data_IF_517008187387
#
_entry.id   IF_517008187387
#
_cell.length_a   1.000
_cell.length_b   1.000
_cell.length_c   1.000
_cell.angle_alpha   90.00
_cell.angle_beta   90.00
_cell.angle_gamma   90.00
#
_symmetry.space_group_name_H-M   'P 1'
#
loop_
_entity.id
_entity.type
_entity.pdbx_description
1 polymer ?
#
# COMPACT_ATOMS: atom_id res chain seq x y z
N UNK A 1 -4.09 32.08 2.10
CA UNK A 1 -3.11 31.76 3.10
C UNK A 1 -3.76 30.35 3.28
N UNK A 2 -3.57 29.73 2.69
CA UNK A 2 -3.42 28.21 2.74
C UNK A 2 -3.16 28.14 4.25
N UNK A 3 -4.22 27.37 5.37
CA UNK A 3 -4.08 26.69 6.42
C UNK A 3 -3.37 25.66 6.46
N UNK A 4 -2.14 25.69 6.76
CA UNK A 4 -1.24 23.80 7.01
C UNK A 4 -2.37 22.92 7.71
N UNK A 5 -2.90 22.16 7.00
CA UNK A 5 -3.73 20.77 7.96
C UNK A 5 -3.05 20.33 8.67
N UNK A 6 -3.41 20.64 10.19
CA UNK A 6 -2.44 19.99 11.17
C UNK A 6 -2.64 18.11 11.18
N UNK A 7 -1.64 17.75 10.45
CA UNK A 7 -1.96 16.35 10.32
C UNK A 7 -2.13 15.47 11.84
N UNK A 8 -1.87 16.03 12.93
CA UNK A 8 -2.46 15.43 14.35
C UNK A 8 -3.71 15.34 15.11
N UNK A 9 -4.46 16.33 13.82
CA UNK A 9 -5.92 16.45 13.81
C UNK A 9 -6.37 15.80 13.00
N UNK A 10 -6.24 15.84 11.80
CA UNK A 10 -6.49 14.72 10.93
C UNK A 10 -6.37 13.20 10.91
N UNK A 11 -5.32 12.99 11.63
CA UNK A 11 -5.19 11.69 12.72
C UNK A 11 -6.00 11.48 13.37
N UNK A 12 -6.48 12.39 14.51
CA UNK A 12 -7.01 12.09 15.61
C UNK A 12 -8.79 11.83 14.90
N UNK A 13 -8.76 12.99 13.92
CA UNK A 13 -10.38 12.85 13.83
C UNK A 13 -10.90 11.29 12.88
N UNK A 14 -9.70 10.66 12.07
CA UNK A 14 -9.74 9.40 11.35
C UNK A 14 -10.32 8.23 12.52
N UNK A 15 -9.31 8.25 13.98
CA UNK A 15 -9.47 7.49 14.82
C UNK A 15 -10.50 7.54 15.79
N UNK A 16 -11.52 8.69 15.42
CA UNK A 16 -12.28 8.99 16.66
C UNK A 16 -13.78 8.13 16.41
N UNK A 17 -13.85 7.84 15.62
CA UNK A 17 -14.94 7.32 14.95
C UNK A 17 -15.18 5.81 13.91
N UNK A 18 -14.29 4.85 15.03
CA UNK A 18 -14.83 3.29 14.18
C UNK A 18 -16.17 2.86 13.97
N UNK A 19 -17.41 3.08 13.85
CA UNK A 19 -18.17 3.39 13.90
C UNK A 19 -19.02 4.28 12.63
N UNK A 20 -18.59 5.02 11.31
CA UNK A 20 -18.67 5.60 10.33
C UNK A 20 -18.26 4.69 9.64
N UNK A 21 -19.75 4.20 8.88
CA UNK A 21 -19.26 3.00 7.68
C UNK A 21 -18.56 4.63 6.40
N UNK A 22 -17.67 4.17 6.22
CA UNK A 22 -17.00 4.41 4.80
C UNK A 22 -17.62 4.81 3.62
N UNK A 23 -17.69 6.45 3.10
CA UNK A 23 -18.72 6.72 2.31
C UNK A 23 -18.38 6.51 0.88
N UNK A 24 -17.28 5.27 0.95
CA UNK A 24 -16.57 4.85 -0.29
C UNK A 24 -16.53 3.16 -0.04
N UNK A 25 -17.07 2.72 -1.31
CA UNK A 25 -16.49 1.65 -1.50
C UNK A 25 -15.48 1.30 -2.39
N UNK A 26 -14.51 0.36 -2.11
CA UNK A 26 -13.45 -0.33 -2.94
C UNK A 26 -14.11 -1.46 -3.82
N UNK A 27 -13.93 -1.78 -4.76
CA UNK A 27 -13.48 -2.49 -5.64
C UNK A 27 -12.25 -3.52 -6.26
N UNK A 28 -11.87 -4.58 -5.32
CA UNK A 28 -10.83 -4.97 -5.21
C UNK A 28 -10.43 -5.80 -6.70
N UNK A 29 -11.09 -6.02 -8.10
CA UNK A 29 -10.92 -6.46 -9.10
C UNK A 29 -10.41 -5.99 -10.07
N UNK A 30 -11.24 -4.31 -10.25
CA UNK A 30 -11.24 -3.23 -10.94
C UNK A 30 -10.09 -2.34 -10.49
N UNK A 31 -10.14 -2.35 -9.05
CA UNK A 31 -9.38 -1.60 -8.28
C UNK A 31 -9.65 0.31 -7.96
N UNK A 32 -11.22 0.27 -8.10
CA UNK A 32 -11.59 1.99 -7.81
C UNK A 32 -12.46 1.65 -6.95
N UNK A 33 -12.48 3.07 -6.30
CA UNK A 33 -12.93 3.65 -5.64
C UNK A 33 -13.98 4.34 -5.74
N UNK A 34 -15.47 3.99 -5.76
CA UNK A 34 -16.82 4.78 -5.47
C UNK A 34 -17.50 4.94 -4.21
N UNK A 35 -18.37 6.50 -4.08
CA UNK A 35 -18.91 6.96 -3.29
C UNK A 35 -19.95 6.29 -3.40
N UNK A 36 -20.37 5.96 -2.10
CA UNK A 36 -22.21 4.88 -2.14
C UNK A 36 -22.91 5.93 -2.35
N UNK A 37 -23.34 7.34 -2.59
CA UNK A 37 -24.34 7.81 -2.46
C UNK A 37 -24.45 8.50 -3.88
N UNK A 38 -23.32 8.61 -3.97
CA UNK A 38 -23.22 9.76 -5.32
C UNK A 38 -22.78 8.74 -6.88
N UNK A 39 -22.05 7.88 -6.72
CA UNK A 39 -21.47 6.62 -7.75
C UNK A 39 -20.24 7.40 -7.89
N UNK A 40 -19.58 8.39 -7.66
CA UNK A 40 -18.50 9.75 -8.00
C UNK A 40 -17.32 8.41 -7.60
N UNK A 41 -16.61 8.21 -8.85
CA UNK A 41 -15.26 7.30 -8.70
C UNK A 41 -14.01 8.62 -8.13
N UNK A 42 -13.25 7.89 -7.37
CA UNK A 42 -12.13 8.80 -6.56
C UNK A 42 -10.94 7.90 -7.10
N UNK A 43 -10.07 8.71 -7.18
CA UNK A 43 -8.85 8.71 -7.85
C UNK A 43 -7.97 8.00 -6.59
N UNK A 44 -7.38 6.50 -7.03
CA UNK A 44 -6.49 6.13 -5.78
C UNK A 44 -5.51 7.24 -5.89
N UNK A 45 -4.56 6.81 -4.27
CA UNK A 45 -3.59 7.49 -4.02
C UNK A 45 -2.28 7.62 -5.40
N UNK A 46 -2.23 5.90 -5.20
CA UNK A 46 -1.23 5.47 -6.10
C UNK A 46 -1.05 5.85 -7.65
N UNK A 47 -2.34 6.11 -7.80
CA UNK A 47 -2.56 6.28 -9.59
C UNK A 47 -2.38 8.23 -9.00
N UNK A 48 -2.59 8.59 -8.55
CA UNK A 48 -2.43 10.37 -8.10
C UNK A 48 -0.68 10.14 -7.60
N UNK A 49 0.00 9.54 -7.14
CA UNK A 49 1.61 9.74 -7.17
C UNK A 49 1.83 9.17 -8.35
N UNK A 50 1.22 8.43 -8.77
CA UNK A 50 1.79 8.19 -10.79
C UNK A 50 2.24 9.12 -11.50
N UNK A 51 0.93 10.06 -11.34
CA UNK A 51 1.32 11.25 -12.28
C UNK A 51 2.55 12.09 -12.33
N UNK A 52 3.41 12.19 -10.87
CA UNK A 52 4.51 12.93 -10.46
C UNK A 52 5.81 12.17 -11.00
N UNK A 53 5.40 10.74 -11.12
CA UNK A 53 6.76 9.80 -11.44
C UNK A 53 7.31 10.06 -12.83
N UNK A 54 8.24 10.30 -12.25
CA UNK A 54 9.17 9.85 -14.04
C UNK A 54 8.93 8.15 -14.65
N UNK A 55 8.40 8.26 -15.70
CA UNK A 55 8.53 6.62 -15.88
C UNK A 55 9.84 6.25 -16.40
N UNK A 56 10.36 4.94 -15.61
CA UNK A 56 11.15 4.17 -15.99
C UNK A 56 11.35 3.80 -17.09
N UNK A 57 12.07 4.40 -17.98
CA UNK A 57 12.77 3.92 -19.47
C UNK A 57 13.59 2.22 -19.65
N UNK A 58 12.74 1.10 -19.11
CA UNK A 58 13.22 -0.26 -18.93
C UNK A 58 13.80 -0.99 -20.14
N UNK A 59 13.71 -0.11 -21.25
CA UNK A 59 14.36 -0.44 -22.68
C UNK A 59 15.97 -0.05 -22.84
N UNK A 60 15.87 1.56 -22.67
CA UNK A 60 17.16 1.92 -22.68
C UNK A 60 17.94 1.47 -21.28
N UNK A 61 17.85 1.41 -20.23
CA UNK A 61 18.30 0.76 -18.73
C UNK A 61 18.91 -0.49 -19.49
N UNK A 62 17.57 -1.48 -20.24
CA UNK A 62 18.39 -3.02 -20.14
C UNK A 62 19.23 -3.19 -21.33
N UNK A 63 19.11 -1.93 -22.50
CA UNK A 63 20.03 -2.24 -23.54
C UNK A 63 21.47 -1.70 -23.23
N UNK A 64 21.77 -1.17 -22.22
CA UNK A 64 22.75 -0.45 -21.23
C UNK A 64 23.33 -1.67 -20.27
N UNK A 65 22.44 -2.03 -19.72
CA UNK A 65 22.98 -3.54 -18.90
C UNK A 65 23.42 -4.76 -19.87
N UNK A 66 22.53 -4.83 -20.64
CA UNK A 66 22.92 -5.90 -21.73
C UNK A 66 24.34 -6.13 -22.11
N UNK A 67 24.51 -4.86 -22.48
CA UNK A 67 26.03 -4.34 -22.96
C UNK A 67 27.36 -4.40 -22.33
N UNK A 68 26.99 -4.39 -20.62
CA UNK A 68 27.72 -4.52 -19.85
C UNK A 68 27.97 -5.55 -19.52
N UNK A 69 26.91 -6.60 -19.37
CA UNK A 69 26.99 -7.87 -18.97
C UNK A 69 27.38 -9.25 -20.33
N UNK A 70 27.16 -8.35 -21.55
CA UNK A 70 27.24 -9.35 -22.15
C UNK A 70 26.60 -10.43 -22.56
N UNK A 71 25.19 -10.20 -22.38
CA UNK A 71 23.68 -11.02 -22.62
C UNK A 71 22.89 -10.56 -23.20
N UNK A 72 21.92 -11.07 -23.74
CA UNK A 72 20.53 -9.88 -24.60
C UNK A 72 19.89 -9.07 -24.02
N UNK A 73 19.37 -8.30 -24.19
CA UNK A 73 18.36 -7.26 -23.83
C UNK A 73 17.33 -7.72 -23.48
N UNK A 74 16.74 -8.76 -24.27
CA UNK A 74 15.38 -9.52 -23.38
C UNK A 74 15.50 -10.37 -22.49
N UNK A 75 17.09 -10.46 -22.10
CA UNK A 75 17.38 -11.62 -21.09
C UNK A 75 17.09 -10.62 -20.01
N UNK A 76 17.53 -9.79 -20.13
CA UNK A 76 17.60 -8.71 -19.05
C UNK A 76 16.33 -8.33 -18.62
N UNK A 77 15.45 -7.97 -19.66
CA UNK A 77 13.69 -7.54 -19.14
C UNK A 77 12.93 -8.35 -19.03
N UNK A 78 13.65 -9.89 -19.11
CA UNK A 78 13.07 -11.18 -18.58
C UNK A 78 13.02 -11.60 -17.33
N UNK A 79 14.33 -11.52 -16.62
CA UNK A 79 14.98 -11.59 -15.50
C UNK A 79 14.21 -10.34 -14.55
N UNK A 80 14.13 -9.26 -14.72
CA UNK A 80 13.19 -8.23 -14.03
C UNK A 80 12.32 -8.33 -13.84
N UNK A 81 11.14 -9.32 -15.25
CA UNK A 81 9.93 -9.34 -15.04
C UNK A 81 9.83 -10.32 -13.83
N UNK A 82 10.82 -11.48 -13.93
CA UNK A 82 10.62 -12.77 -13.12
C UNK A 82 10.54 -12.52 -11.68
N UNK A 83 11.93 -11.10 -11.17
CA UNK A 83 12.16 -10.96 -10.28
C UNK A 83 11.11 -10.28 -9.36
N UNK A 84 10.15 -9.30 -10.19
CA UNK A 84 9.32 -7.97 -9.74
C UNK A 84 8.28 -9.26 -9.40
N UNK A 85 8.19 -10.12 -10.30
CA UNK A 85 6.74 -11.31 -9.93
C UNK A 85 6.85 -11.74 -8.49
N UNK A 86 8.05 -11.94 -8.54
CA UNK A 86 8.70 -13.00 -7.56
C UNK A 86 8.35 -12.01 -5.73
N UNK A 87 8.87 -10.53 -6.57
CA UNK A 87 8.63 -9.75 -5.14
C UNK A 87 7.23 -9.09 -4.62
N UNK A 88 6.90 -9.03 -6.23
CA UNK A 88 5.13 -8.60 -5.48
C UNK A 88 4.50 -9.99 -4.80
N UNK A 89 4.45 -11.56 -5.23
CA UNK A 89 4.29 -12.44 -4.62
C UNK A 89 4.36 -12.55 -3.21
N UNK A 90 5.79 -12.32 -2.86
CA UNK A 90 6.20 -12.34 -1.53
C UNK A 90 5.69 -11.16 -1.02
N UNK A 91 5.45 -10.11 -1.50
CA UNK A 91 4.83 -9.16 -0.58
C UNK A 91 3.24 -9.45 0.03
N UNK A 92 2.50 -9.72 -1.53
CA UNK A 92 1.43 -10.06 -1.10
C UNK A 92 0.74 -10.95 -0.02
N UNK A 93 2.41 -12.22 -0.07
CA UNK A 93 2.04 -13.42 1.15
C UNK A 93 2.07 -12.99 2.61
N UNK A 94 3.78 -11.79 2.37
CA UNK A 94 3.57 -11.19 3.85
C UNK A 94 2.19 -10.47 4.07
N UNK A 95 1.76 -9.81 3.52
CA UNK A 95 0.81 -8.66 3.86
C UNK A 95 -0.01 -9.65 4.23
N UNK A 96 -0.41 -10.39 4.13
CA UNK A 96 -1.67 -11.81 4.18
C UNK A 96 -1.21 -12.05 5.50
N UNK A 97 -0.18 -12.70 5.67
CA UNK A 97 0.41 -13.17 7.14
C UNK A 97 0.66 -12.01 8.08
N UNK A 98 0.76 -11.11 8.03
CA UNK A 98 0.65 -9.97 9.41
C UNK A 98 -0.86 -9.58 9.40
N UNK A 99 -1.63 -10.19 8.54
CA UNK A 99 -3.84 -9.46 8.48
C UNK A 99 -3.46 -10.12 9.72
N UNK A 100 -3.65 -11.63 8.99
CA UNK A 100 -3.98 -12.49 9.92
C UNK A 100 -3.58 -12.42 11.00
N UNK A 101 -2.10 -12.16 11.56
CA UNK A 101 -1.46 -11.99 12.56
C UNK A 101 -2.36 -11.12 13.86
N UNK A 102 -2.36 -9.85 13.03
CA UNK A 102 -2.77 -9.10 13.76
C UNK A 102 -4.68 -8.98 14.18
N UNK A 103 -5.07 -9.27 12.99
CA UNK A 103 -6.50 -9.68 13.43
C UNK A 103 -7.18 -10.93 14.23
N UNK A 104 -6.06 -12.13 13.75
CA UNK A 104 -6.82 -13.41 14.64
C UNK A 104 -6.37 -14.23 15.27
N UNK A 105 -4.71 -13.35 15.58
CA UNK A 105 -3.70 -14.02 16.16
C UNK A 105 -2.93 -15.59 15.52
N UNK A 106 -2.97 -15.77 13.85
CA UNK A 106 -2.31 -17.08 13.88
C UNK A 106 -1.28 -16.66 13.05
N UNK A 107 -0.70 -17.89 13.12
CA UNK A 107 1.05 -17.40 13.10
C UNK A 107 1.73 -18.93 11.90
N UNK A 108 2.37 -18.65 11.04
CA UNK A 108 2.96 -19.51 10.49
C UNK A 108 4.24 -19.63 11.02
N UNK A 109 4.71 -20.95 11.57
CA UNK A 109 6.07 -21.21 12.11
C UNK A 109 7.34 -20.66 11.03
N UNK A 110 7.71 -20.54 10.00
CA UNK A 110 8.40 -20.35 8.87
C UNK A 110 8.95 -18.98 8.82
N UNK A 111 7.60 -18.09 9.58
CA UNK A 111 7.62 -16.61 9.54
C UNK A 111 8.04 -16.04 10.49
N UNK A 112 8.22 -16.73 11.84
CA UNK A 112 8.41 -16.35 13.08
C UNK A 112 9.38 -14.86 13.23
N UNK A 113 10.02 -14.62 12.42
CA UNK A 113 10.79 -13.69 12.09
C UNK A 113 10.04 -12.46 12.03
N UNK A 114 9.26 -12.97 10.93
CA UNK A 114 8.25 -11.29 10.82
C UNK A 114 7.15 -11.11 12.00
N UNK A 115 6.79 -11.55 12.64
CA UNK A 115 5.83 -11.96 13.77
C UNK A 115 6.58 -11.00 15.33
N UNK A 116 8.13 -11.15 15.24
CA UNK A 116 8.99 -10.69 16.02
C UNK A 116 8.70 -9.48 16.05
N UNK A 117 9.12 -8.94 14.44
CA UNK A 117 9.78 -7.86 14.07
C UNK A 117 8.60 -6.90 14.04
N UNK A 118 7.04 -6.97 13.80
CA UNK A 118 5.90 -6.66 13.98
C UNK A 118 6.33 -6.05 15.92
N UNK A 119 5.85 -7.18 16.43
CA UNK A 119 6.02 -7.06 18.03
C UNK A 119 6.57 -6.24 18.51
N UNK A 120 7.87 -5.83 18.10
CA UNK A 120 9.22 -4.82 18.14
C UNK A 120 8.91 -3.53 17.70
N UNK A 121 8.29 -3.04 16.79
CA UNK A 121 7.33 -2.16 16.10
C UNK A 121 6.74 -1.93 16.72
N UNK A 122 5.63 -2.62 17.19
CA UNK A 122 4.47 -2.43 17.94
C UNK A 122 4.72 -1.76 19.65
N UNK A 123 5.59 -2.14 20.32
CA UNK A 123 6.15 -1.47 21.33
C UNK A 123 7.13 -0.58 21.16
N UNK A 124 7.90 -0.28 20.08
CA UNK A 124 8.32 0.93 20.37
C UNK A 124 6.96 2.32 19.95
N UNK A 125 5.88 1.89 19.64
CA UNK A 125 4.76 2.91 18.99
C UNK A 125 3.51 2.55 19.97
N UNK A 126 3.42 1.81 20.99
CA UNK A 126 2.10 1.24 22.19
C UNK A 126 1.67 2.47 22.79
N UNK A 127 2.59 3.54 23.11
CA UNK A 127 1.99 4.88 24.00
C UNK A 127 1.36 5.69 23.49
N UNK A 128 1.82 5.53 21.50
CA UNK A 128 0.72 6.29 20.84
C UNK A 128 -0.09 5.80 19.95
N UNK A 129 -0.61 4.05 20.36
CA UNK A 129 -1.44 4.11 19.55
C UNK A 129 -2.50 2.73 20.37
N UNK A 130 -3.68 3.26 20.48
CA UNK A 130 -4.45 2.29 21.35
C UNK A 130 -5.16 1.21 20.48
N UNK A 131 -4.81 1.34 19.72
CA UNK A 131 -5.58 0.36 18.44
C UNK A 131 -4.90 -0.01 16.61
N UNK A 132 -4.44 -1.33 16.31
CA UNK A 132 -4.26 -1.08 14.93
C UNK A 132 -5.29 -1.51 13.96
N UNK A 133 -5.51 -1.55 13.23
CA UNK A 133 -6.38 -1.69 11.98
C UNK A 133 -5.87 -1.78 10.71
N UNK A 134 -6.06 -2.91 10.55
CA UNK A 134 -5.81 -3.62 8.98
C UNK A 134 -6.66 -3.18 7.78
N UNK A 135 -6.39 -2.96 6.57
CA UNK A 135 -6.57 -2.45 5.25
C UNK A 135 -7.85 -1.92 5.12
N UNK A 136 -8.07 -0.46 6.27
CA UNK A 136 -9.24 0.39 6.51
C UNK A 136 -8.83 1.53 4.88
N UNK A 137 -10.20 1.63 4.68
CA UNK A 137 -10.47 2.55 3.29
C UNK A 137 -10.02 4.20 4.45
N UNK A 138 -9.36 4.87 3.38
CA UNK A 138 -9.41 6.23 3.81
C UNK A 138 -9.60 7.52 2.52
N UNK A 139 -9.79 8.21 2.61
CA UNK A 139 -10.72 8.96 1.63
C UNK A 139 -10.66 10.23 2.08
N UNK A 140 -10.92 11.36 1.25
CA UNK A 140 -10.15 12.74 0.99
C UNK A 140 -11.54 13.29 0.25
N UNK A 141 -12.64 13.75 0.57
CA UNK A 141 -13.95 14.19 -0.29
C UNK A 141 -13.88 15.44 -0.94
N UNK A 142 -12.94 16.73 -0.55
CA UNK A 142 -12.53 17.65 -1.32
C UNK A 142 -12.04 17.71 -2.83
N UNK A 143 -11.03 16.39 -2.10
CA UNK A 143 -10.08 16.07 -3.65
C UNK A 143 -10.30 14.59 -4.16
N UNK A 144 -11.48 14.01 -4.28
CA UNK A 144 -11.73 12.88 -4.59
C UNK A 144 -10.82 11.73 -4.77
N UNK A 145 -10.06 11.86 -3.51
CA UNK A 145 -8.84 10.86 -3.18
C UNK A 145 -8.95 9.71 -2.56
N UNK A 146 -8.96 8.36 -2.57
CA UNK A 146 -8.64 7.00 -2.16
C UNK A 146 -7.84 6.27 -1.76
N UNK A 147 -8.09 5.26 -0.65
CA UNK A 147 -6.93 4.72 -0.91
C UNK A 147 -7.08 3.43 0.28
N UNK A 148 -6.35 1.55 0.50
CA UNK A 148 -6.28 1.64 1.76
C UNK A 148 -5.00 1.52 2.22
N UNK A 149 -5.37 1.86 3.69
CA UNK A 149 -3.78 2.37 4.65
C UNK A 149 -4.06 0.90 5.86
#
# INVERSE_FOLDING_TARGET
MSKAVDLKELWYNINRDTTMKAPITFDEPSHTYTHNETGEKYTSVTTLLGKYKKPFDSETVATRVAKREGVSKDLVLEMWNTEKNRACDRGTAIHKLLEDYITVGEQDEEWGWLYKSYDKCREWNIDKFNKVLCEQLVWNEEYKISGLA
#
